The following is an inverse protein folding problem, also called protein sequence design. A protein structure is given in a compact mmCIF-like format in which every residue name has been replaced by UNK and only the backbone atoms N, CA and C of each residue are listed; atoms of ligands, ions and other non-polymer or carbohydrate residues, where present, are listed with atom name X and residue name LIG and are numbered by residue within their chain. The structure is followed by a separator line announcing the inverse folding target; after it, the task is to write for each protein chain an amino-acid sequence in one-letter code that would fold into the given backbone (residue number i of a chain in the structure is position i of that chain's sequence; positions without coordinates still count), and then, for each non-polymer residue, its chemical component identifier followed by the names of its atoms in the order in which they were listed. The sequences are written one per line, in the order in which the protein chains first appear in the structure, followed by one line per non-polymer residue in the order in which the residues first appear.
data_IF_701565598029
#
_entry.id   IF_701565598029
#
_cell.length_a   1.000
_cell.length_b   1.000
_cell.length_c   1.000
_cell.angle_alpha   90.00
_cell.angle_beta   90.00
_cell.angle_gamma   90.00
#
_symmetry.space_group_name_H-M   'P 1'
#
loop_
_entity.id
_entity.type
_entity.pdbx_description
1 polymer ?
#
# COMPACT_ATOMS: atom_id res chain seq x y z
N UNK A 1 -58.26 31.90 -20.72
CA UNK A 1 -57.72 31.14 -20.07
C UNK A 1 -57.09 30.74 -20.75
N UNK A 2 -55.39 31.59 -20.16
CA UNK A 2 -54.44 31.37 -20.92
C UNK A 2 -53.46 30.51 -20.20
N UNK A 3 -53.26 29.18 -20.46
CA UNK A 3 -52.50 28.14 -19.80
C UNK A 3 -50.87 28.73 -19.97
N UNK A 4 -50.47 28.44 -18.69
CA UNK A 4 -48.75 29.32 -18.98
C UNK A 4 -48.47 28.16 -19.23
N UNK A 5 -47.60 27.67 -20.27
CA UNK A 5 -46.59 27.01 -20.82
C UNK A 5 -45.69 26.89 -19.42
N UNK A 6 -45.10 25.67 -19.15
CA UNK A 6 -44.13 25.68 -18.17
C UNK A 6 -42.73 25.14 -18.80
N UNK A 7 -41.65 26.14 -18.78
CA UNK A 7 -40.84 26.11 -19.70
C UNK A 7 -39.90 24.42 -19.26
N UNK A 8 -40.18 23.64 -20.11
CA UNK A 8 -39.75 22.13 -20.35
C UNK A 8 -37.76 22.90 -20.12
N UNK A 9 -37.26 22.44 -19.05
CA UNK A 9 -35.64 22.47 -18.94
C UNK A 9 -35.37 21.81 -19.95
N UNK A 10 -34.14 22.29 -20.55
CA UNK A 10 -33.36 21.10 -21.88
C UNK A 10 -33.06 19.77 -21.09
N UNK A 11 -33.14 19.16 -22.03
CA UNK A 11 -32.52 17.86 -21.63
C UNK A 11 -30.95 17.90 -21.16
N UNK A 12 -31.13 17.71 -19.86
CA UNK A 12 -29.20 17.70 -19.40
C UNK A 12 -28.79 16.98 -20.24
N UNK A 13 -27.37 17.25 -21.11
CA UNK A 13 -26.65 16.46 -21.48
C UNK A 13 -25.96 14.94 -20.92
N UNK A 14 -25.97 14.05 -21.26
CA UNK A 14 -25.88 12.56 -21.25
C UNK A 14 -24.57 12.63 -20.62
N UNK A 15 -24.20 12.34 -19.24
CA UNK A 15 -23.01 11.89 -18.73
C UNK A 15 -21.69 11.41 -19.75
N UNK A 16 -20.94 11.94 -20.17
CA UNK A 16 -19.53 11.85 -21.03
C UNK A 16 -18.62 10.80 -19.96
N UNK A 17 -18.81 9.23 -20.49
CA UNK A 17 -18.14 8.54 -20.12
C UNK A 17 -16.96 8.30 -20.44
N UNK A 18 -16.10 8.20 -20.04
CA UNK A 18 -14.29 7.85 -20.80
C UNK A 18 -14.19 6.10 -20.36
N UNK A 19 -13.50 5.92 -21.20
CA UNK A 19 -12.92 4.36 -20.49
C UNK A 19 -11.37 4.63 -20.34
N UNK A 20 -11.09 4.66 -19.03
CA UNK A 20 -9.94 5.14 -18.19
C UNK A 20 -9.01 3.78 -17.93
N UNK A 21 -9.54 2.88 -17.60
CA UNK A 21 -8.32 1.53 -17.55
C UNK A 21 -8.88 -0.14 -17.87
N UNK A 22 -8.16 -0.14 -19.04
CA UNK A 22 -7.91 -1.13 -19.65
C UNK A 22 -7.83 -2.68 -18.70
N UNK A 23 -8.90 -3.79 -19.02
CA UNK A 23 -9.23 -5.00 -18.39
C UNK A 23 -7.74 -5.50 -17.68
N UNK A 24 -6.80 -5.33 -18.70
CA UNK A 24 -5.30 -6.29 -17.47
C UNK A 24 -5.03 -5.81 -16.64
N UNK A 25 -5.48 -4.26 -16.58
CA UNK A 25 -5.01 -3.56 -15.67
C UNK A 25 -5.27 -3.10 -14.38
N UNK A 26 -6.39 -3.89 -14.69
CA UNK A 26 -7.63 -3.77 -13.18
C UNK A 26 -7.29 -5.09 -12.60
N UNK A 27 -7.40 -6.02 -13.38
CA UNK A 27 -6.85 -7.49 -12.61
C UNK A 27 -5.90 -7.38 -12.15
N UNK A 28 -4.97 -6.95 -12.67
CA UNK A 28 -3.36 -6.49 -12.07
C UNK A 28 -3.58 -6.07 -10.84
N UNK A 29 -4.22 -5.04 -10.74
CA UNK A 29 -4.32 -4.02 -9.54
C UNK A 29 -4.99 -4.77 -8.61
N UNK A 30 -6.50 -5.49 -8.78
CA UNK A 30 -6.98 -6.27 -8.12
C UNK A 30 -6.18 -7.16 -7.39
N UNK A 31 -5.88 -7.87 -8.45
CA UNK A 31 -4.68 -9.27 -7.96
C UNK A 31 -3.36 -8.79 -6.76
N UNK A 32 -3.18 -7.49 -7.47
CA UNK A 32 -2.01 -7.65 -6.46
C UNK A 32 -2.54 -6.68 -5.06
N UNK A 33 -3.66 -6.03 -4.91
CA UNK A 33 -4.44 -5.64 -3.48
C UNK A 33 -4.89 -6.36 -2.97
N UNK A 34 -5.26 -7.62 -3.08
CA UNK A 34 -5.62 -8.86 -2.31
C UNK A 34 -4.47 -9.77 -1.92
N UNK A 35 -3.25 -9.90 -2.46
CA UNK A 35 -2.01 -10.16 -2.43
C UNK A 35 -1.39 -9.71 -1.01
N UNK A 36 -1.49 -8.20 -1.63
CA UNK A 36 -0.80 -7.61 -0.88
C UNK A 36 -1.38 -7.55 1.12
N UNK A 37 -2.81 -6.97 0.51
CA UNK A 37 -3.69 -7.58 2.15
C UNK A 37 -3.21 -8.79 2.89
N UNK A 38 -3.47 -10.34 1.90
CA UNK A 38 -2.95 -11.29 2.39
C UNK A 38 -1.32 -11.56 3.45
N UNK A 39 -0.07 -10.76 2.54
CA UNK A 39 0.43 -10.45 2.60
C UNK A 39 1.47 -10.05 4.26
N UNK A 40 0.54 -8.95 4.29
CA UNK A 40 -0.02 -8.18 5.22
C UNK A 40 0.26 -9.16 6.35
N UNK A 41 -1.30 -9.66 6.62
CA UNK A 41 -1.99 -10.19 7.23
C UNK A 41 -1.32 -11.01 8.02
N UNK A 42 -0.77 -12.06 7.05
CA UNK A 42 -0.01 -13.44 7.46
C UNK A 42 1.32 -12.57 7.85
N UNK A 43 2.14 -11.99 7.19
CA UNK A 43 3.08 -10.91 7.75
C UNK A 43 3.16 -10.83 9.22
N UNK A 44 1.93 -10.06 9.75
CA UNK A 44 1.89 -9.98 10.99
C UNK A 44 1.92 -10.76 11.76
N UNK A 45 1.56 -12.15 11.16
CA UNK A 45 1.51 -13.23 12.20
C UNK A 45 3.10 -13.98 12.50
N UNK A 46 3.91 -14.03 11.50
CA UNK A 46 5.52 -14.30 11.00
C UNK A 46 5.70 -13.51 12.29
N UNK A 47 5.60 -11.97 11.97
CA UNK A 47 6.37 -10.52 13.41
C UNK A 47 5.64 -11.45 15.12
N UNK A 48 4.64 -11.98 15.08
CA UNK A 48 4.59 -11.83 16.34
C UNK A 48 5.11 -13.24 17.06
N UNK A 49 6.03 -14.28 16.25
CA UNK A 49 6.50 -14.74 16.81
C UNK A 49 8.18 -14.30 17.16
N UNK A 50 8.16 -12.95 16.97
CA UNK A 50 9.71 -12.65 17.08
C UNK A 50 9.41 -11.32 17.17
N UNK A 51 8.66 -10.70 18.16
CA UNK A 51 7.78 -9.37 17.54
C UNK A 51 9.09 -8.07 18.02
N UNK A 52 9.69 -8.27 17.88
CA UNK A 52 11.06 -7.37 18.05
C UNK A 52 11.90 -7.24 16.68
N UNK A 53 12.45 -5.88 16.16
CA UNK A 53 13.36 -5.23 14.70
C UNK A 53 14.55 -5.20 15.29
N UNK A 54 16.10 -5.36 14.95
CA UNK A 54 17.05 -5.11 15.42
C UNK A 54 17.85 -4.16 13.39
N UNK A 55 18.66 -4.23 14.00
CA UNK A 55 20.19 -3.53 12.97
C UNK A 55 21.25 -4.56 13.21
N UNK A 56 21.51 -5.10 11.92
CA UNK A 56 22.79 -5.91 11.85
C UNK A 56 22.66 -7.05 11.07
N UNK A 57 23.67 -7.92 11.59
CA UNK A 57 23.78 -9.53 10.91
C UNK A 57 22.85 -10.07 11.73
N UNK A 58 23.04 -10.70 13.46
CA UNK A 58 22.40 -11.04 14.27
C UNK A 58 21.27 -10.14 14.88
N UNK A 59 20.56 -11.09 15.46
CA UNK A 59 19.43 -10.16 16.53
C UNK A 59 19.04 -11.27 17.46
N UNK A 60 19.75 -11.03 18.51
CA UNK A 60 19.20 -12.14 19.82
C UNK A 60 18.35 -10.94 21.00
N UNK A 61 17.94 -11.42 21.99
CA UNK A 61 17.14 -10.74 23.24
C UNK A 61 18.27 -10.19 23.70
N UNK A 62 19.34 -10.54 23.51
CA UNK A 62 20.37 -9.62 24.33
C UNK A 62 20.89 -7.87 23.31
N UNK A 63 20.58 -8.48 21.89
CA UNK A 63 20.76 -7.24 21.19
C UNK A 63 19.49 -5.74 21.24
N UNK A 64 20.22 -4.95 20.91
CA UNK A 64 19.01 -3.16 21.32
C UNK A 64 18.64 -3.42 19.93
N UNK A 65 17.50 -3.88 20.63
CA UNK A 65 16.46 -3.71 19.31
C UNK A 65 15.69 -2.29 18.86
N UNK A 66 15.61 -1.90 17.75
CA UNK A 66 14.90 -0.17 17.76
C UNK A 66 13.34 -0.45 17.87
N UNK A 67 13.10 -1.88 17.56
CA UNK A 67 11.38 -1.48 17.84
C UNK A 67 10.85 -2.65 18.21
N UNK A 68 10.20 -3.28 19.48
CA UNK A 68 9.69 -4.20 20.21
C UNK A 68 8.04 -3.92 20.23
N UNK A 69 7.18 -4.70 20.08
CA UNK A 69 5.69 -4.79 20.55
C UNK A 69 6.00 -5.66 21.93
N UNK A 70 5.68 -6.11 22.87
CA UNK A 70 5.78 -6.70 23.92
C UNK A 70 4.91 -6.67 25.16
N UNK A 71 4.92 -7.34 26.15
CA UNK A 71 3.62 -7.27 27.27
C UNK A 71 4.78 -7.64 28.69
N UNK A 72 4.52 -6.57 29.36
CA UNK A 72 4.56 -7.15 30.97
C UNK A 72 3.37 -8.33 31.57
N UNK A 73 3.30 -8.32 32.82
CA UNK A 73 2.20 -9.48 33.82
C UNK A 73 1.03 -8.49 33.49
N UNK A 74 1.29 -7.06 33.51
CA UNK A 74 -0.02 -6.22 33.77
C UNK A 74 -0.31 -5.16 32.28
N UNK A 75 0.73 -5.21 31.44
CA UNK A 75 0.28 -4.40 30.14
C UNK A 75 0.79 -4.75 29.36
N UNK A 76 0.44 -4.31 27.65
CA UNK A 76 1.11 -4.69 26.59
C UNK A 76 1.59 -3.06 26.15
N UNK A 77 2.63 -2.90 25.33
CA UNK A 77 3.30 -1.63 25.02
C UNK A 77 4.21 -1.88 23.76
N UNK A 78 4.42 -0.74 22.79
CA UNK A 78 5.34 -0.29 22.06
C UNK A 78 6.45 0.16 22.36
N UNK A 79 7.47 -0.28 21.75
CA UNK A 79 9.24 0.57 22.01
C UNK A 79 9.46 0.87 20.72
N UNK A 80 9.85 2.18 20.65
CA UNK A 80 10.82 2.71 19.27
C UNK A 80 12.13 3.42 19.64
N UNK A 81 12.63 2.75 19.77
CA UNK A 81 14.50 3.52 20.02
C UNK A 81 14.02 3.10 22.35
N UNK A 82 14.40 4.59 22.44
CA UNK A 82 13.57 4.68 24.27
C UNK A 82 12.85 5.27 24.25
N UNK A 83 11.52 5.32 23.00
CA UNK A 83 10.20 5.32 23.54
C UNK A 83 9.50 4.60 23.93
N UNK A 84 8.62 4.22 25.04
CA UNK A 84 7.83 3.31 25.23
C UNK A 84 6.22 3.83 25.47
N UNK A 85 5.28 3.19 24.60
CA UNK A 85 4.09 3.72 24.96
C UNK A 85 3.31 2.52 25.13
N UNK A 86 2.54 2.59 26.38
CA UNK A 86 1.59 1.65 26.92
C UNK A 86 0.00 1.15 25.61
N UNK A 87 0.04 0.09 25.16
CA UNK A 87 -0.52 -0.28 24.08
C UNK A 87 -1.97 -1.51 24.12
N UNK A 88 -2.04 -1.53 25.80
CA UNK A 88 -3.07 -2.72 26.30
C UNK A 88 -4.26 -2.30 25.67
N UNK A 89 -5.00 -3.71 25.68
CA UNK A 89 -5.94 -3.73 24.68
C UNK A 89 -5.71 -3.94 23.24
N UNK A 90 -4.73 -3.14 22.49
CA UNK A 90 -4.39 -3.56 21.28
C UNK A 90 -3.47 -4.46 20.65
N UNK A 91 -2.14 -3.77 20.96
CA UNK A 91 -0.76 -4.59 21.04
C UNK A 91 0.12 -4.79 21.92
N UNK A 92 0.44 -6.32 21.92
CA UNK A 92 1.32 -7.06 23.00
C UNK A 92 0.45 -7.81 24.43
N UNK A 93 -0.43 -7.02 24.62
CA UNK A 93 -1.43 -7.43 25.27
C UNK A 93 -2.84 -7.87 25.05
N UNK A 94 -4.25 -8.28 24.66
CA UNK A 94 -5.49 -7.48 24.49
C UNK A 94 -5.95 -9.14 24.79
N UNK A 95 -7.55 -8.97 24.48
CA UNK A 95 -8.28 -9.53 25.12
C UNK A 95 -9.18 -9.65 23.88
N UNK A 96 -8.99 -11.47 23.47
CA UNK A 96 -9.70 -12.05 22.11
C UNK A 96 -11.37 -11.55 22.47
N UNK A 97 -12.14 -12.17 21.17
CA UNK A 97 -13.37 -12.20 21.70
C UNK A 97 -14.61 -13.36 22.82
N UNK A 98 -13.23 -14.43 22.90
CA UNK A 98 -13.85 -15.42 23.72
C UNK A 98 -13.26 -14.88 25.45
N UNK A 99 -12.89 -14.10 25.67
CA UNK A 99 -12.68 -13.39 26.65
C UNK A 99 -11.13 -13.59 27.34
N UNK A 100 -10.59 -14.33 26.57
CA UNK A 100 -8.93 -14.98 26.73
C UNK A 100 -8.18 -13.94 26.34
N UNK A 101 -6.94 -13.74 27.50
CA UNK A 101 -5.88 -12.78 27.06
C UNK A 101 -4.75 -13.01 26.66
N UNK A 102 -4.22 -12.60 25.30
CA UNK A 102 -3.02 -13.18 24.61
C UNK A 102 -2.17 -12.09 24.92
N UNK A 103 -0.95 -12.36 24.76
CA UNK A 103 0.18 -11.79 24.93
C UNK A 103 1.36 -11.64 24.03
N UNK A 104 0.81 -12.11 23.05
CA UNK A 104 1.77 -11.48 21.63
C UNK A 104 1.00 -10.36 21.05
N UNK A 105 2.29 -10.11 20.10
CA UNK A 105 2.23 -8.55 19.80
C UNK A 105 0.77 -8.39 18.39
N UNK A 106 0.51 -8.33 17.80
CA UNK A 106 -0.82 -8.64 16.95
C UNK A 106 -2.14 -9.43 17.01
N UNK A 107 -2.71 -8.28 17.05
CA UNK A 107 -3.94 -9.17 17.73
C UNK A 107 -4.74 -11.17 16.34
N UNK A 108 -5.51 -11.45 16.92
CA UNK A 108 -5.69 -11.84 15.70
C UNK A 108 -7.07 -11.78 14.64
N UNK A 109 -7.55 -10.93 14.67
CA UNK A 109 -8.36 -9.84 13.68
C UNK A 109 -7.45 -9.02 12.92
N UNK A 110 -6.43 -8.58 12.63
CA UNK A 110 -5.15 -8.48 12.29
C UNK A 110 -4.15 -9.35 10.85
N UNK A 111 -4.38 -10.77 11.53
CA UNK A 111 -3.39 -11.37 11.03
C UNK A 111 -4.14 -12.63 10.44
N UNK A 112 -3.55 -13.29 9.42
CA UNK A 112 -3.35 -14.89 9.03
C UNK A 112 -2.54 -16.07 9.38
N UNK A 113 -3.08 -17.10 10.00
CA UNK A 113 -4.35 -17.12 9.94
C UNK A 113 -4.61 -16.44 11.75
N UNK A 114 -6.38 -16.47 12.09
CA UNK A 114 -6.52 -15.67 13.29
C UNK A 114 -6.23 -15.69 14.79
N UNK A 115 -5.93 -17.64 14.70
CA UNK A 115 -5.21 -17.80 15.87
C UNK A 115 -3.51 -18.04 15.71
N UNK A 116 -2.99 -18.24 16.94
CA UNK A 116 -1.12 -17.70 16.41
C UNK A 116 -0.77 -19.34 15.72
N UNK A 117 -0.17 -19.11 14.36
CA UNK A 117 0.41 -20.21 13.99
C UNK A 117 1.45 -19.68 13.13
N UNK A 118 2.57 -19.90 13.83
CA UNK A 118 4.12 -19.47 12.87
C UNK A 118 3.91 -20.32 11.54
N UNK A 119 3.76 -21.53 11.52
CA UNK A 119 3.90 -22.49 10.14
C UNK A 119 2.76 -22.25 9.27
N UNK A 120 1.76 -21.69 9.47
CA UNK A 120 0.51 -21.32 8.79
C UNK A 120 0.77 -19.89 8.25
N UNK A 121 1.07 -19.08 9.01
CA UNK A 121 1.48 -17.86 8.52
C UNK A 121 2.44 -17.73 7.66
N UNK A 122 3.23 -17.94 7.74
CA UNK A 122 4.89 -18.62 7.08
C UNK A 122 4.45 -19.22 5.51
N UNK A 123 3.79 -20.22 5.60
CA UNK A 123 2.78 -21.14 4.01
C UNK A 123 1.77 -20.11 3.48
N UNK A 124 1.27 -19.48 4.44
CA UNK A 124 0.47 -18.18 3.27
C UNK A 124 1.58 -16.93 3.00
N UNK A 125 2.33 -16.64 4.01
CA UNK A 125 3.27 -15.23 3.73
C UNK A 125 3.76 -15.51 1.94
N UNK A 126 4.43 -16.70 2.44
CA UNK A 126 5.70 -17.70 1.20
C UNK A 126 4.60 -17.95 -0.45
N UNK A 127 3.82 -18.94 -0.40
CA UNK A 127 2.64 -18.30 -1.22
C UNK A 127 2.32 -17.44 -2.33
N UNK A 128 2.09 -16.05 -1.04
CA UNK A 128 1.61 -15.41 -2.21
C UNK A 128 3.43 -13.94 -2.50
N UNK A 129 3.81 -14.52 -1.59
CA UNK A 129 5.08 -14.04 -1.58
C UNK A 129 5.47 -14.27 -3.14
N UNK A 130 5.40 -15.48 -4.00
CA UNK A 130 5.66 -16.07 -5.19
C UNK A 130 4.87 -15.16 -5.78
N UNK A 131 3.70 -14.91 -5.96
CA UNK A 131 2.75 -14.54 -6.28
C UNK A 131 2.84 -13.34 -6.73
N UNK A 132 3.08 -12.30 -5.59
CA UNK A 132 3.73 -11.03 -6.20
C UNK A 132 5.18 -10.70 -6.89
N UNK A 133 6.07 -11.79 -6.53
CA UNK A 133 7.41 -11.14 -7.12
C UNK A 133 7.38 -11.85 -8.18
N UNK A 134 6.97 -13.03 -8.89
CA UNK A 134 6.51 -13.32 -10.06
C UNK A 134 6.08 -12.40 -11.08
N UNK A 135 4.92 -12.28 -10.42
CA UNK A 135 4.44 -11.43 -11.23
C UNK A 135 4.40 -9.91 -11.46
N UNK A 136 5.13 -9.49 -10.56
CA UNK A 136 5.57 -8.46 -10.30
C UNK A 136 7.02 -8.44 -11.26
N UNK A 137 8.19 -9.13 -11.54
CA UNK A 137 9.31 -9.26 -12.25
C UNK A 137 8.70 -9.10 -13.58
N UNK A 138 7.60 -10.34 -13.81
CA UNK A 138 7.44 -10.06 -15.19
C UNK A 138 6.57 -8.92 -15.81
N UNK A 139 5.65 -8.38 -14.65
CA UNK A 139 5.73 -6.89 -15.37
C UNK A 139 6.07 -5.85 -15.68
N UNK A 140 7.42 -5.92 -14.61
CA UNK A 140 8.86 -5.28 -15.24
C UNK A 140 9.23 -5.28 -16.08
N UNK A 141 10.11 -6.75 -16.36
CA UNK A 141 10.35 -7.08 -17.85
C UNK A 141 9.12 -6.96 -18.79
N UNK A 142 8.29 -7.17 -18.67
CA UNK A 142 7.50 -6.69 -20.34
C UNK A 142 7.12 -5.13 -20.44
N UNK A 143 6.89 -4.23 -19.33
CA UNK A 143 6.81 -2.72 -19.54
C UNK A 143 8.71 -1.97 -19.81
N UNK A 144 9.82 -2.99 -19.27
CA UNK A 144 10.96 -2.67 -19.94
C UNK A 144 11.07 -2.90 -21.47
N UNK A 145 10.91 -3.70 -21.95
CA UNK A 145 10.90 -4.61 -23.19
C UNK A 145 10.05 -4.14 -24.20
N UNK A 146 8.79 -3.59 -23.68
CA UNK A 146 7.79 -3.60 -24.65
C UNK A 146 7.63 -1.47 -24.69
N UNK A 147 8.72 -0.93 -24.55
CA UNK A 147 8.81 0.95 -24.04
C UNK A 147 7.44 1.21 -24.00
N UNK A 148 6.94 0.82 -22.81
CA UNK A 148 5.48 1.58 -22.43
C UNK A 148 6.09 2.07 -20.92
N UNK A 149 7.42 1.81 -20.35
CA UNK A 149 7.94 2.79 -19.53
C UNK A 149 8.23 3.73 -20.10
N UNK A 150 8.39 4.36 -21.23
CA UNK A 150 9.05 5.66 -22.36
C UNK A 150 7.48 6.19 -22.62
N UNK A 151 6.44 5.54 -22.70
CA UNK A 151 4.97 5.84 -23.27
C UNK A 151 4.16 6.73 -22.10
N UNK A 152 4.20 5.53 -21.22
CA UNK A 152 3.07 6.13 -20.31
C UNK A 152 3.76 7.00 -19.07
N UNK A 153 4.99 6.86 -18.47
CA UNK A 153 5.13 7.22 -17.66
C UNK A 153 6.34 8.36 -17.54
N UNK A 154 6.36 8.83 -19.49
CA UNK A 154 7.30 10.27 -19.30
C UNK A 154 7.03 11.39 -18.56
N UNK A 155 7.60 11.60 -17.37
CA UNK A 155 7.35 12.75 -16.65
C UNK A 155 8.49 13.91 -17.57
N UNK A 156 7.34 14.65 -18.01
CA UNK A 156 8.52 16.13 -18.87
C UNK A 156 9.66 16.90 -17.80
N UNK A 157 10.70 17.30 -18.35
CA UNK A 157 11.19 17.81 -17.49
C UNK A 157 10.69 18.77 -16.86
N UNK A 158 9.94 19.78 -17.42
CA UNK A 158 9.26 20.71 -16.66
C UNK A 158 8.20 20.35 -15.32
N UNK A 159 7.74 18.73 -15.23
CA UNK A 159 7.17 18.63 -14.18
C UNK A 159 7.94 17.91 -13.03
N UNK A 160 9.42 17.92 -13.50
CA UNK A 160 10.08 17.43 -12.60
C UNK A 160 10.92 18.82 -11.63
N UNK A 161 10.48 19.70 -11.60
CA UNK A 161 10.35 20.61 -10.74
C UNK A 161 10.31 21.23 -9.60
N UNK A 162 11.32 20.77 -8.26
CA UNK A 162 10.48 20.69 -6.83
C UNK A 162 9.58 21.97 -6.60
N UNK A 163 9.39 22.88 -7.33
CA UNK A 163 8.55 23.93 -7.00
C UNK A 163 7.26 23.69 -7.34
N UNK A 164 7.29 22.90 -8.95
CA UNK A 164 5.48 22.68 -8.71
C UNK A 164 5.35 21.19 -7.88
N UNK A 165 6.23 20.13 -7.73
CA UNK A 165 5.99 18.87 -6.80
C UNK A 165 5.41 19.46 -5.20
N UNK A 166 6.32 20.69 -4.87
CA UNK A 166 5.55 21.64 -3.72
C UNK A 166 4.76 21.90 -3.57
N UNK A 167 4.14 22.65 -4.81
CA UNK A 167 2.80 23.41 -5.16
C UNK A 167 1.50 21.84 -5.32
N UNK A 168 2.09 21.16 -5.96
CA UNK A 168 0.96 19.70 -6.16
C UNK A 168 0.31 19.26 -4.73
N UNK A 169 2.11 19.30 -3.96
CA UNK A 169 1.68 18.68 -1.93
C UNK A 169 1.02 19.55 -1.75
N UNK A 170 1.12 21.08 -1.59
CA UNK A 170 0.37 21.86 -0.99
C UNK A 170 -1.16 21.96 -1.68
N UNK A 171 -1.48 21.63 -2.62
CA UNK A 171 -2.69 22.05 -3.52
C UNK A 171 -3.14 20.35 -3.33
N UNK A 172 -2.93 19.45 -2.75
CA UNK A 172 -2.97 17.99 -2.20
C UNK A 172 -3.29 18.21 -0.95
N UNK A 173 -2.74 18.75 -0.18
CA UNK A 173 -3.30 18.86 1.10
C UNK A 173 -3.71 19.99 1.44
N UNK A 174 -4.44 20.61 0.83
CA UNK A 174 -5.76 21.44 0.77
C UNK A 174 -6.80 21.37 0.32
N UNK A 175 -6.65 19.73 -0.47
CA UNK A 175 -8.16 19.04 -0.41
C UNK A 175 -8.20 19.84 -2.28
N UNK A 176 -7.24 20.61 -2.64
CA UNK A 176 -7.83 21.27 -4.08
C UNK A 176 -7.59 19.68 -4.88
N UNK A 177 -8.65 19.10 -6.28
CA UNK A 177 -8.85 18.37 -6.51
C UNK A 177 -8.49 19.14 -8.40
N UNK A 178 -8.11 18.71 -9.11
CA UNK A 178 -8.09 19.28 -10.40
C UNK A 178 -9.71 18.87 -10.91
N UNK A 179 -10.66 19.46 -11.51
CA UNK A 179 -11.37 19.42 -12.18
C UNK A 179 -11.68 19.71 -14.02
N UNK A 180 -12.73 19.08 -15.04
CA UNK A 180 -12.58 18.75 -16.44
C UNK A 180 -11.82 17.88 -16.56
N UNK A 181 -11.44 18.61 -17.80
CA UNK A 181 -10.38 17.45 -18.69
C UNK A 181 -8.70 17.61 -18.09
N UNK A 182 -9.02 17.99 -16.73
CA UNK A 182 -7.52 17.59 -15.79
C UNK A 182 -7.79 16.55 -15.18
N UNK A 183 -8.81 16.48 -14.60
CA UNK A 183 -9.13 14.94 -14.00
C UNK A 183 -8.89 13.94 -14.46
N UNK A 184 -9.16 13.73 -16.29
CA UNK A 184 -8.75 12.43 -16.59
C UNK A 184 -7.20 12.77 -16.73
N UNK A 185 -6.45 13.28 -16.38
CA UNK A 185 -4.77 13.00 -16.52
C UNK A 185 -4.12 12.40 -15.35
N UNK A 186 -3.58 11.47 -14.96
CA UNK A 186 -2.64 11.16 -13.96
C UNK A 186 -1.77 12.60 -13.33
N UNK A 187 -2.06 12.75 -11.91
CA UNK A 187 -1.59 14.35 -11.34
C UNK A 187 0.27 13.51 -11.12
N UNK A 188 0.85 14.67 -10.87
CA UNK A 188 2.17 14.66 -10.92
C UNK A 188 2.58 13.06 -9.45
N UNK A 189 1.84 13.52 -8.41
CA UNK A 189 1.89 12.59 -7.24
C UNK A 189 1.50 11.43 -7.61
N UNK A 190 0.43 11.29 -8.21
CA UNK A 190 0.22 9.92 -8.38
C UNK A 190 1.23 9.16 -9.24
N UNK A 191 1.66 9.86 -10.66
CA UNK A 191 2.78 9.10 -10.90
C UNK A 191 4.19 9.13 -10.37
N UNK A 192 4.39 9.83 -9.92
CA UNK A 192 4.80 9.68 -8.60
C UNK A 192 5.02 8.74 -7.76
N UNK A 193 3.86 8.00 -6.74
CA UNK A 193 3.56 7.24 -6.26
C UNK A 193 3.39 6.06 -6.77
N UNK A 194 3.04 5.67 -8.29
CA UNK A 194 3.06 4.64 -8.99
C UNK A 194 4.74 4.27 -9.18
N UNK A 195 5.35 5.17 -9.22
CA UNK A 195 6.87 4.91 -9.90
C UNK A 195 7.45 4.18 -8.36
N UNK A 196 7.47 5.25 -7.24
CA UNK A 196 7.87 4.85 -6.05
C UNK A 196 7.25 3.36 -5.56
N UNK A 197 6.14 3.10 -5.63
CA UNK A 197 5.43 1.85 -5.50
C UNK A 197 6.31 0.95 -6.17
N UNK A 198 5.80 0.99 -7.23
CA UNK A 198 5.89 -0.30 -8.13
C UNK A 198 7.39 -0.67 -8.34
N UNK A 199 8.11 0.35 -8.69
CA UNK A 199 9.82 0.43 -9.49
C UNK A 199 10.67 0.68 -7.73
N UNK A 200 10.18 0.89 -6.29
CA UNK A 200 11.01 0.90 -5.80
C UNK A 200 10.51 0.10 -4.24
N UNK A 201 9.26 0.59 -3.64
CA UNK A 201 8.93 -0.49 -2.93
C UNK A 201 8.41 -2.00 -2.94
N UNK A 202 8.03 -1.87 -3.80
CA UNK A 202 7.60 -3.34 -4.00
C UNK A 202 8.82 -4.37 -4.21
N UNK A 203 10.03 -3.85 -5.30
CA UNK A 203 10.95 -4.77 -5.24
C UNK A 203 11.59 -4.61 -4.15
N UNK A 204 11.88 -3.63 -3.40
CA UNK A 204 12.38 -3.67 -1.97
C UNK A 204 12.28 -4.85 -1.05
N UNK A 205 10.93 -5.11 -0.72
CA UNK A 205 9.77 -5.69 0.04
C UNK A 205 10.42 -7.17 -0.78
N UNK A 206 10.26 -7.50 -2.29
CA UNK A 206 10.78 -8.80 -2.53
C UNK A 206 12.37 -9.04 -2.10
N UNK A 207 12.81 -8.21 -2.40
CA UNK A 207 14.50 -8.31 -2.40
C UNK A 207 14.55 -8.64 -1.09
N UNK A 208 14.43 -7.69 0.32
CA UNK A 208 14.45 -8.35 1.39
C UNK A 208 13.54 -9.51 2.04
N UNK A 209 12.59 -10.11 1.38
CA UNK A 209 11.83 -11.03 1.43
C UNK A 209 13.25 -12.20 1.18
N UNK A 210 13.34 -12.07 -0.12
CA UNK A 210 14.62 -13.33 -0.50
C UNK A 210 15.48 -13.03 0.48
N UNK A 211 16.22 -12.23 1.15
CA UNK A 211 17.15 -12.40 1.61
C UNK A 211 16.77 -12.81 3.19
N UNK A 212 15.43 -12.68 3.38
CA UNK A 212 15.33 -13.64 4.76
C UNK A 212 14.81 -15.27 4.75
N UNK A 213 14.97 -15.54 3.52
CA UNK A 213 14.47 -17.14 3.06
C UNK A 213 16.20 -18.01 3.29
N UNK A 214 16.09 -18.88 4.04
CA UNK A 214 17.18 -19.95 3.86
C UNK A 214 17.65 -20.18 2.39
N UNK A 215 16.93 -20.69 1.65
CA UNK A 215 16.91 -21.27 0.43
C UNK A 215 18.08 -20.68 -0.80
N UNK A 216 17.82 -18.88 -0.54
CA UNK A 216 17.94 -17.97 -1.62
C UNK A 216 19.05 -17.19 -0.71
N UNK A 217 19.51 -17.14 0.63
CA UNK A 217 20.81 -17.25 0.80
C UNK A 217 21.84 -18.23 0.68
N UNK A 218 21.74 -18.94 0.37
CA UNK A 218 22.22 -20.16 -0.37
C UNK A 218 22.36 -19.97 -1.59
N UNK A 219 22.09 -19.73 -2.42
CA UNK A 219 21.85 -19.47 -3.95
C UNK A 219 22.83 -18.14 -3.86
N UNK A 220 22.31 -16.65 -2.87
CA UNK A 220 22.15 -15.54 -3.33
C UNK A 220 23.14 -14.67 -2.07
N UNK A 221 24.26 -14.99 -1.51
CA UNK A 221 24.44 -14.70 -0.36
C UNK A 221 25.02 -13.32 -0.48
N UNK A 222 24.97 -12.97 -1.11
CA UNK A 222 25.79 -11.14 -1.72
C UNK A 222 24.12 -10.24 -1.06
N UNK A 223 23.44 -10.83 -0.98
CA UNK A 223 22.10 -9.94 -0.77
C UNK A 223 22.32 -10.13 0.76
N UNK A 224 22.75 -10.44 1.30
CA UNK A 224 23.04 -10.24 3.00
C UNK A 224 24.09 -9.23 3.25
N UNK A 225 25.05 -8.81 2.58
CA UNK A 225 26.00 -7.91 1.96
C UNK A 225 25.52 -6.59 2.09
N UNK A 226 24.61 -6.55 0.87
CA UNK A 226 23.57 -5.41 0.28
C UNK A 226 22.26 -4.73 1.22
N UNK A 227 21.96 -6.29 2.35
CA UNK A 227 21.04 -5.43 3.35
C UNK A 227 21.83 -5.10 4.87
N UNK A 228 22.99 -5.25 4.92
CA UNK A 228 23.58 -5.45 6.02
C UNK A 228 23.30 -6.66 6.89
N UNK A 229 22.82 -7.45 6.73
CA UNK A 229 22.43 -8.75 7.42
C UNK A 229 21.03 -8.93 7.29
N UNK A 230 20.58 -10.25 7.70
CA UNK A 230 18.98 -10.69 7.82
C UNK A 230 18.43 -9.89 8.99
N UNK A 231 18.77 -9.25 10.04
CA UNK A 231 17.45 -8.40 10.81
C UNK A 231 17.66 -6.84 10.21
N UNK A 232 19.10 -6.83 9.77
CA UNK A 232 18.56 -5.39 8.76
C UNK A 232 17.43 -5.81 7.75
N UNK A 233 17.05 -6.60 6.67
CA UNK A 233 16.95 -6.75 5.76
C UNK A 233 15.19 -6.97 6.04
N UNK A 234 14.95 -7.64 7.53
CA UNK A 234 13.86 -7.78 8.38
C UNK A 234 12.98 -6.63 8.67
N UNK A 235 13.96 -5.62 9.16
CA UNK A 235 13.37 -4.32 9.70
C UNK A 235 12.94 -3.27 8.67
N UNK A 236 13.72 -3.36 7.71
CA UNK A 236 13.68 -2.82 5.67
C UNK A 236 12.71 -3.04 4.99
N UNK A 237 12.27 -4.39 5.90
CA UNK A 237 11.09 -5.27 4.97
C UNK A 237 9.87 -4.73 6.26
N UNK A 238 9.72 -4.73 7.33
CA UNK A 238 8.99 -4.09 8.08
C UNK A 238 8.38 -2.60 8.12
N UNK A 239 9.50 -2.04 8.15
CA UNK A 239 9.73 -0.53 7.38
C UNK A 239 8.63 -0.26 5.93
N UNK A 240 8.91 -0.95 5.07
CA UNK A 240 8.80 -0.66 3.77
C UNK A 240 7.34 -1.60 3.88
N UNK A 241 6.95 -2.58 4.68
CA UNK A 241 5.02 -2.85 4.61
C UNK A 241 4.41 -1.96 5.18
N UNK A 242 5.01 -1.61 6.89
CA UNK A 242 4.40 0.30 6.97
C UNK A 242 4.03 1.31 6.27
N UNK A 243 4.88 1.35 5.48
CA UNK A 243 5.37 2.43 4.10
C UNK A 243 3.81 2.10 3.00
N UNK A 244 3.88 0.62 2.74
CA UNK A 244 2.73 0.42 1.63
C UNK A 244 1.22 0.59 2.69
N UNK A 245 1.37 0.48 4.06
CA UNK A 245 0.27 0.48 4.65
C UNK A 245 -0.06 1.76 4.68
N UNK A 246 0.80 2.88 4.74
CA UNK A 246 0.89 4.47 4.87
C UNK A 246 -0.11 4.52 3.14
N UNK A 247 0.48 4.10 2.08
CA UNK A 247 0.17 4.60 1.11
C UNK A 247 -1.17 4.13 0.81
N UNK A 248 -1.62 2.97 1.18
CA UNK A 248 -3.18 2.27 1.00
C UNK A 248 -3.93 3.45 1.68
N UNK A 249 -3.19 3.43 2.45
CA UNK A 249 -4.62 4.89 3.66
C UNK A 249 -5.18 6.05 2.95
N UNK A 250 -3.60 6.75 2.48
CA UNK A 250 -3.83 7.44 1.84
C UNK A 250 -4.47 7.70 0.58
N UNK A 251 -4.13 6.91 -0.44
CA UNK A 251 -4.70 6.28 -1.18
C UNK A 251 -6.22 6.16 -1.35
N UNK A 252 -6.71 5.38 -0.60
CA UNK A 252 -7.87 5.02 0.15
C UNK A 252 -8.99 6.52 0.49
N UNK A 253 -8.05 7.27 1.16
CA UNK A 253 -8.83 8.27 1.47
C UNK A 253 -8.86 9.38 0.53
N UNK A 254 -8.13 9.30 -0.76
CA UNK A 254 -8.44 10.39 -2.01
C UNK A 254 -9.05 9.46 -2.87
N UNK A 255 -9.87 8.38 -2.96
CA UNK A 255 -10.82 7.42 -3.51
C UNK A 255 -11.28 8.16 -2.90
N UNK A 256 -12.01 8.28 -1.51
CA UNK A 256 -12.95 8.51 -0.86
C UNK A 256 -13.42 10.30 -1.33
N UNK A 257 -12.18 11.11 -1.27
CA UNK A 257 -12.34 12.50 -1.55
C UNK A 257 -12.74 12.84 -2.91
N UNK A 258 -12.31 11.74 -3.83
CA UNK A 258 -12.29 12.14 -5.30
C UNK A 258 -13.76 11.75 -5.57
N UNK A 259 -14.92 10.71 -4.91
CA UNK A 259 -16.07 10.80 -5.01
C UNK A 259 -15.80 8.80 -5.23
N UNK A 260 -16.05 8.07 -3.98
CA UNK A 260 -16.00 6.63 -4.00
C UNK A 260 -16.25 6.02 -5.05
N UNK A 261 -17.47 6.15 -5.53
CA UNK A 261 -18.66 5.25 -6.27
C UNK A 261 -18.14 5.64 -7.92
N UNK A 262 -17.60 6.64 -8.48
CA UNK A 262 -16.94 6.94 -9.56
C UNK A 262 -15.58 6.28 -9.53
N UNK A 263 -14.77 6.55 -9.27
CA UNK A 263 -13.32 6.08 -8.94
C UNK A 263 -13.63 4.70 -8.92
N UNK A 264 -14.22 3.96 -7.64
CA UNK A 264 -14.30 2.05 -7.79
C UNK A 264 -14.83 1.73 -9.11
N UNK A 265 -16.10 2.55 -9.32
CA UNK A 265 -16.77 1.71 -10.55
C UNK A 265 -15.53 1.80 -11.49
N UNK A 266 -14.65 3.09 -11.82
CA UNK A 266 -13.77 3.35 -13.10
C UNK A 266 -13.16 1.92 -12.54
N UNK A 267 -12.17 1.53 -11.55
CA UNK A 267 -11.84 0.30 -11.46
C UNK A 267 -11.98 -1.44 -11.72
N UNK A 268 -13.12 -1.17 -11.29
CA UNK A 268 -14.15 -2.59 -11.67
C UNK A 268 -14.54 -2.70 -13.15
N UNK A 269 -15.10 -1.67 -13.25
CA UNK A 269 -15.89 -1.70 -15.11
C UNK A 269 -14.76 -1.22 -16.26
N UNK A 270 -13.91 -0.08 -15.53
CA UNK A 270 -12.77 0.41 -16.79
C UNK A 270 -13.47 1.90 -17.24
N UNK A 271 -14.61 2.18 -17.10
CA UNK A 271 -15.63 3.53 -17.14
C UNK A 271 -15.72 4.56 -16.00
N UNK A 272 -15.56 5.68 -16.63
CA UNK A 272 -15.25 6.67 -15.72
C UNK A 272 -16.39 7.53 -16.27
N UNK A 273 -17.03 8.15 -15.36
CA UNK A 273 -17.98 9.42 -15.42
C UNK A 273 -17.72 10.99 -15.65
N UNK A 274 -17.32 11.40 -16.30
CA UNK A 274 -16.69 13.28 -15.88
C UNK A 274 -17.66 13.44 -15.05
N UNK A 275 -17.44 14.41 -13.89
CA UNK A 275 -18.45 15.23 -13.95
C UNK A 275 -18.66 16.67 -14.45
N UNK A 276 -19.97 17.06 -14.56
CA UNK A 276 -20.55 17.93 -15.10
C UNK A 276 -19.37 19.20 -14.97
N UNK A 277 -19.10 19.96 -15.75
CA UNK A 277 -18.25 21.56 -15.72
C UNK A 277 -19.59 22.47 -14.84
N UNK A 278 -19.26 23.26 -13.98
CA UNK A 278 -20.02 24.23 -13.54
C UNK A 278 -20.03 25.25 -14.54
N UNK A 279 -21.23 24.99 -15.03
CA UNK A 279 -21.27 26.41 -15.64
C UNK A 279 -20.84 28.18 -15.11
N UNK A 280 -19.55 28.40 -15.40
CA UNK A 280 -19.14 29.85 -14.81
C UNK A 280 -20.28 31.07 -15.16
N UNK A 281 -20.85 31.07 -14.19
CA UNK A 281 -22.02 32.33 -14.23
C UNK A 281 -23.40 32.14 -13.64
N UNK A 282 -23.22 31.80 -12.20
CA UNK A 282 -24.29 32.33 -11.23
C UNK A 282 -23.61 33.02 -9.96
#
# INVERSE_FOLDING_TARGET
MAEAETPVAPPQPAPVRVYRHRLPARIWHWVNAVTLLILLMSGLMIFNAHPRLYWGEYGANFDRAWLVIGSTPDSGYLRVGDWRINTTGVLGRWTDAQGAEKTWAFPGWATIPTSYSLADGRRWHLLFAWLLSTGLTLYMLWTLIGGHLRKDLHIRRAEWSPRHIWHDVKAHARLRFPRGEAAARYGILQKLSYIGVIFVALPLMIATGLTMSPGMNAAWPWLLDVFGGRQSARSIHFITAWALVAFFLVHIAMVLLAGPINEVRSMVTGWFRLPPEREEGA
#
